data_IF_621700938113
#
_entry.id   IF_621700938113
#
_cell.length_a   1.000
_cell.length_b   1.000
_cell.length_c   1.000
_cell.angle_alpha   90.00
_cell.angle_beta   90.00
_cell.angle_gamma   90.00
#
_symmetry.space_group_name_H-M   'P 1'
#
loop_
_entity.id
_entity.type
_entity.pdbx_description
1 polymer ?
#
# COMPACT_ATOMS: atom_id res chain seq x y z
N UNK A 1 -13.32 11.85 -5.74
CA UNK A 1 -12.84 12.20 -4.89
C UNK A 1 -12.46 10.59 -4.14
N UNK A 2 -12.02 9.89 -3.49
CA UNK A 2 -11.93 8.68 -2.56
C UNK A 2 -12.73 9.36 -1.46
N UNK A 3 -12.71 8.42 -0.59
CA UNK A 3 -13.89 8.87 0.87
C UNK A 3 -13.60 7.29 1.78
N UNK A 4 -13.02 7.68 2.79
CA UNK A 4 -13.26 6.85 4.07
C UNK A 4 -14.39 7.26 4.94
N UNK A 5 -14.55 6.13 5.21
CA UNK A 5 -16.03 6.46 6.56
C UNK A 5 -15.56 5.25 7.69
N UNK A 6 -15.07 5.56 8.77
CA UNK A 6 -15.64 4.36 9.99
C UNK A 6 -17.26 4.99 11.02
N UNK A 7 -17.56 3.64 10.88
CA UNK A 7 -18.57 3.64 11.79
C UNK A 7 -18.73 2.85 13.14
N UNK A 8 -18.43 3.90 14.15
CA UNK A 8 -17.98 3.15 15.54
C UNK A 8 -19.22 2.84 16.85
N UNK A 9 -20.26 3.50 15.83
CA UNK A 9 -21.69 4.01 16.81
C UNK A 9 -22.31 2.81 17.47
N UNK A 10 -21.92 1.30 16.90
CA UNK A 10 -21.59 -0.13 18.17
C UNK A 10 -20.21 -0.29 18.05
N UNK A 11 -19.72 -0.31 19.38
CA UNK A 11 -18.35 -0.24 19.55
C UNK A 11 -18.23 -2.34 19.21
N UNK A 12 -19.13 -2.89 19.55
CA UNK A 12 -18.47 -4.46 19.36
C UNK A 12 -18.19 -4.82 17.65
N UNK A 13 -19.55 -3.73 16.78
CA UNK A 13 -19.00 -3.80 15.08
C UNK A 13 -18.51 -2.84 15.07
N UNK A 14 -17.19 -2.41 14.89
CA UNK A 14 -16.70 -1.05 13.91
C UNK A 14 -16.51 -1.31 12.67
N UNK A 15 -16.70 -0.84 11.56
CA UNK A 15 -16.97 -0.78 9.94
C UNK A 15 -16.02 0.07 9.45
N UNK A 16 -15.44 0.05 8.71
CA UNK A 16 -14.72 1.03 7.54
C UNK A 16 -15.40 0.65 6.19
N UNK A 17 -15.52 2.03 5.99
CA UNK A 17 -16.07 1.61 4.19
C UNK A 17 -15.25 2.57 3.43
N UNK A 18 -14.94 2.78 2.25
CA UNK A 18 -14.59 3.59 1.11
C UNK A 18 -14.74 3.12 0.12
N UNK A 19 -14.91 4.29 -0.76
CA UNK A 19 -14.98 4.55 -2.18
C UNK A 19 -13.96 4.92 -3.47
N UNK A 20 -13.36 3.91 -4.55
CA UNK A 20 -12.42 3.98 -5.17
C UNK A 20 -12.92 5.37 -6.23
N UNK A 21 -12.72 6.63 -6.14
CA UNK A 21 -12.82 7.31 -7.50
C UNK A 21 -11.66 7.79 -7.96
N UNK A 22 -11.31 7.15 -9.83
CA UNK A 22 -10.04 7.60 -10.70
C UNK A 22 -11.19 7.86 -11.48
N UNK A 23 -10.31 8.43 -12.40
CA UNK A 23 -10.71 9.11 -13.40
C UNK A 23 -10.88 8.34 -14.72
N UNK A 24 -9.96 7.20 -14.54
CA UNK A 24 -9.64 6.57 -16.09
C UNK A 24 -10.27 4.52 -15.15
N UNK A 25 -10.73 4.05 -15.98
CA UNK A 25 -11.06 2.42 -15.86
C UNK A 25 -9.21 2.39 -15.59
N UNK A 26 -9.21 1.41 -14.12
CA UNK A 26 -8.25 0.76 -13.81
C UNK A 26 -8.66 -0.66 -13.18
N UNK A 27 -8.10 -1.79 -13.75
CA UNK A 27 -7.89 -3.34 -13.39
C UNK A 27 -7.94 -3.50 -11.27
N UNK A 28 -8.38 -4.07 -11.04
CA UNK A 28 -8.55 -4.20 -9.62
C UNK A 28 -8.62 -6.10 -9.47
N UNK A 29 -7.56 -5.84 -8.44
CA UNK A 29 -7.28 -7.48 -7.73
C UNK A 29 -7.78 -7.67 -6.77
N UNK A 30 -7.46 -8.64 -6.08
CA UNK A 30 -7.90 -9.03 -5.05
C UNK A 30 -7.15 -10.24 -4.42
N UNK A 31 -5.76 -9.72 -3.65
CA UNK A 31 -5.10 -10.79 -3.24
C UNK A 31 -4.58 -11.41 -1.84
N UNK A 32 -4.25 -12.64 -1.27
CA UNK A 32 -4.24 -12.96 0.13
C UNK A 32 -2.58 -13.06 0.06
N UNK A 33 -1.89 -12.56 1.15
CA UNK A 33 -1.08 -12.68 1.80
C UNK A 33 -0.62 -13.48 2.53
N UNK A 34 0.16 -14.67 2.58
CA UNK A 34 0.34 -15.23 3.99
C UNK A 34 0.90 -14.59 4.67
N UNK A 35 0.79 -14.80 6.28
CA UNK A 35 2.12 -14.24 7.10
C UNK A 35 3.02 -15.08 7.01
N UNK A 36 4.03 -14.44 7.45
CA UNK A 36 5.85 -14.73 7.26
C UNK A 36 6.26 -14.76 5.99
N UNK A 37 5.71 -14.01 4.91
CA UNK A 37 5.90 -13.08 3.73
C UNK A 37 7.01 -11.90 3.73
N UNK A 38 8.45 -12.33 3.13
CA UNK A 38 9.43 -11.60 2.90
C UNK A 38 8.85 -10.10 1.91
N UNK A 39 8.74 -9.25 2.03
CA UNK A 39 9.00 -8.05 1.33
C UNK A 39 9.50 -6.80 1.32
N UNK A 40 9.55 -6.59 0.54
CA UNK A 40 10.38 -5.56 0.01
C UNK A 40 10.37 -4.04 -0.19
N UNK A 41 10.26 -2.93 0.13
CA UNK A 41 9.66 -1.53 -0.39
C UNK A 41 9.81 -1.17 -1.48
N UNK A 42 11.16 -1.76 -2.71
CA UNK A 42 10.88 -1.23 -3.99
C UNK A 42 11.53 -2.38 -4.78
N UNK A 43 11.38 -2.46 -5.61
CA UNK A 43 12.26 -3.30 -6.60
C UNK A 43 13.79 -2.95 -6.72
N UNK A 44 14.59 -3.53 -7.08
CA UNK A 44 16.35 -2.62 -7.33
C UNK A 44 16.22 -2.56 -8.44
N UNK A 45 15.56 -2.47 -9.54
CA UNK A 45 15.56 -1.48 -10.63
C UNK A 45 15.02 -0.19 -10.17
N UNK A 46 13.84 -0.14 -9.43
CA UNK A 46 12.80 1.10 -9.07
C UNK A 46 14.14 1.47 -8.22
N UNK A 47 14.85 1.21 -7.31
CA UNK A 47 15.32 2.00 -6.37
C UNK A 47 17.06 2.48 -7.43
N UNK A 48 17.21 1.89 -8.20
CA UNK A 48 18.88 1.99 -9.27
C UNK A 48 17.84 3.25 -10.00
N UNK A 49 17.04 3.64 -10.62
CA UNK A 49 16.22 4.58 -11.13
C UNK A 49 16.53 6.21 -10.20
N UNK A 50 16.27 6.21 -8.79
CA UNK A 50 16.02 7.36 -8.04
C UNK A 50 17.56 7.13 -6.92
N UNK A 51 18.34 6.36 -7.77
CA UNK A 51 19.87 6.03 -6.73
C UNK A 51 19.76 6.10 -5.21
N UNK A 52 18.29 5.21 -5.04
CA UNK A 52 18.61 4.33 -3.49
C UNK A 52 19.66 3.41 -3.38
N UNK A 53 19.92 2.86 -2.81
CA UNK A 53 20.94 1.89 -2.30
C UNK A 53 20.16 0.29 -1.95
N UNK A 54 20.93 -0.79 -2.38
CA UNK A 54 20.18 -1.88 -1.72
C UNK A 54 19.70 -1.78 -0.55
N UNK A 55 20.78 -1.44 0.46
CA UNK A 55 20.76 -1.40 1.94
C UNK A 55 19.82 -0.59 2.40
N UNK A 56 19.13 0.57 1.52
CA UNK A 56 18.38 1.55 2.00
C UNK A 56 17.35 1.26 1.68
N UNK A 57 16.95 0.36 0.89
CA UNK A 57 15.47 -0.59 0.64
C UNK A 57 14.98 -1.37 1.66
N UNK A 58 13.62 -0.90 2.15
CA UNK A 58 13.36 -1.58 3.48
C UNK A 58 12.64 -2.61 2.90
N UNK A 59 13.10 -4.02 4.43
CA UNK A 59 12.71 -5.14 4.22
C UNK A 59 12.48 -5.62 5.11
N UNK A 60 11.14 -5.82 5.39
CA UNK A 60 10.45 -6.74 6.04
C UNK A 60 9.79 -7.87 6.30
N UNK A 61 9.27 -8.98 7.08
CA UNK A 61 8.41 -10.27 6.59
C UNK A 61 7.42 -9.99 7.26
N UNK A 62 6.50 -10.44 6.42
CA UNK A 62 4.89 -9.86 7.31
C UNK A 62 4.42 -10.47 8.36
N UNK A 63 4.29 -9.81 9.49
CA UNK A 63 3.43 -10.61 11.10
C UNK A 63 2.30 -10.97 11.10
N UNK A 64 1.60 -10.66 10.27
CA UNK A 64 -0.13 -11.05 10.12
C UNK A 64 -0.13 -11.05 8.58
N UNK A 65 -1.54 -12.15 8.44
CA UNK A 65 -1.95 -12.23 6.95
C UNK A 65 -2.76 -11.34 6.37
N UNK A 66 -2.73 -11.23 5.18
CA UNK A 66 -3.50 -9.98 4.94
C UNK A 66 -4.79 -10.29 3.51
N UNK A 67 -5.82 -9.44 3.23
CA UNK A 67 -6.28 -9.46 1.97
C UNK A 67 -5.82 -7.63 1.53
N UNK A 68 -5.85 -7.99 0.16
CA UNK A 68 -5.25 -6.64 -0.40
C UNK A 68 -5.86 -6.35 -1.62
N UNK A 69 -6.49 -5.28 -1.88
CA UNK A 69 -6.60 -5.02 -2.85
C UNK A 69 -5.64 -4.07 -3.33
N UNK A 70 -5.19 -4.40 -4.71
CA UNK A 70 -4.20 -4.35 -5.69
C UNK A 70 -4.99 -3.48 -6.84
N UNK A 71 -4.30 -2.25 -7.46
CA UNK A 71 -4.67 -1.56 -8.58
C UNK A 71 -3.53 -2.05 -9.65
N UNK A 72 -3.84 -1.98 -10.65
CA UNK A 72 -2.84 -1.81 -11.90
C UNK A 72 -2.42 -2.49 -12.81
N UNK A 73 -1.46 -2.85 -13.63
CA UNK A 73 -1.41 -3.41 -14.32
C UNK A 73 0.25 -3.63 -15.26
N UNK A 74 0.46 -4.55 -15.50
CA UNK A 74 2.08 -5.03 -16.21
C UNK A 74 2.31 -3.63 -16.63
N UNK A 75 2.28 -3.16 -17.34
CA UNK A 75 2.25 -1.74 -18.06
C UNK A 75 2.83 -0.29 -17.29
N UNK A 76 1.52 -0.51 -16.04
CA UNK A 76 1.80 0.60 -15.20
C UNK A 76 2.43 0.37 -13.69
N UNK A 77 2.62 -0.49 -13.92
CA UNK A 77 3.02 -1.41 -12.63
C UNK A 77 1.35 -1.82 -11.49
N UNK A 78 1.67 -2.49 -10.29
CA UNK A 78 0.74 -2.98 -9.54
C UNK A 78 0.88 -1.76 -8.09
N UNK A 79 -0.50 -1.62 -7.31
CA UNK A 79 0.17 -0.62 -5.97
C UNK A 79 -1.36 -1.22 -4.82
N UNK A 80 -0.42 -1.75 -4.25
CA UNK A 80 -1.45 -2.20 -2.57
C UNK A 80 -2.02 -0.23 -2.52
N UNK A 81 -3.73 -0.47 -2.76
CA UNK A 81 -4.19 0.58 -2.31
C UNK A 81 -5.22 0.07 -1.08
N UNK A 82 -5.91 -0.67 -0.83
CA UNK A 82 -7.02 -1.12 0.45
C UNK A 82 -6.83 -2.52 0.97
N UNK A 83 -7.37 -2.45 2.18
CA UNK A 83 -6.94 -4.02 2.86
C UNK A 83 -7.08 -4.45 4.01
N UNK A 84 -7.00 -5.49 4.74
CA UNK A 84 -7.67 -6.28 5.85
C UNK A 84 -6.49 -7.03 5.88
N UNK A 85 -5.84 -6.63 7.34
CA UNK A 85 -5.17 -7.82 8.11
C UNK A 85 -6.17 -8.80 8.88
N UNK A 86 -5.62 -9.91 9.45
CA UNK A 86 -6.46 -11.12 10.37
C UNK A 86 -6.42 -10.39 11.56
N UNK A 87 -5.68 -9.47 11.91
CA UNK A 87 -5.65 -8.68 13.30
C UNK A 87 -6.93 -8.05 12.90
N UNK A 88 -7.38 -7.78 12.33
CA UNK A 88 -8.69 -6.57 12.00
C UNK A 88 -8.05 -5.21 12.07
N UNK A 89 -7.24 -4.89 11.96
CA UNK A 89 -6.38 -3.88 11.16
C UNK A 89 -6.42 -3.50 9.39
N UNK A 90 -7.52 -2.53 9.19
CA UNK A 90 -7.80 -1.51 7.75
C UNK A 90 -7.81 -0.93 7.32
N UNK A 91 -6.16 -0.71 6.36
CA UNK A 91 -5.78 0.20 5.61
C UNK A 91 -6.23 0.31 4.39
N UNK A 92 -6.54 2.39 4.11
CA UNK A 92 -6.48 2.43 2.70
C UNK A 92 -5.98 3.68 2.46
N UNK A 93 -5.58 3.52 1.12
CA UNK A 93 -4.56 4.94 0.86
C UNK A 93 -5.95 5.21 -0.16
N UNK A 94 -5.92 6.92 0.12
CA UNK A 94 -6.74 7.67 -0.58
C UNK A 94 -5.68 8.40 -1.57
N UNK A 95 -6.16 8.39 -2.74
CA UNK A 95 -5.55 9.27 -3.97
C UNK A 95 -5.15 11.33 -3.38
N UNK A 96 -4.13 12.12 -3.15
CA UNK A 96 -4.04 13.25 -3.29
C UNK A 96 -3.05 13.40 -4.51
N UNK A 97 -3.13 14.42 -5.16
CA UNK A 97 -2.32 14.82 -6.39
C UNK A 97 -1.52 16.06 -5.56
N UNK A 98 -1.72 16.49 -4.30
CA UNK A 98 -1.40 17.61 -4.04
C UNK A 98 -0.05 16.92 -2.80
N UNK A 99 0.46 16.14 -2.75
CA UNK A 99 1.19 15.35 -1.59
C UNK A 99 2.62 15.42 -2.15
N UNK A 100 3.38 15.52 -1.63
CA UNK A 100 5.24 15.61 -1.52
C UNK A 100 5.35 14.69 -0.56
N UNK A 101 6.74 13.68 -1.00
CA UNK A 101 7.16 12.99 -0.33
C UNK A 101 8.67 13.45 -0.04
N UNK A 102 9.22 12.72 1.24
CA UNK A 102 10.53 13.21 1.62
C UNK A 102 11.69 13.02 0.61
N UNK A 103 12.81 13.36 0.44
CA UNK A 103 14.03 13.83 -0.36
C UNK A 103 14.49 12.04 -0.58
N UNK A 104 15.11 11.57 -1.88
CA UNK A 104 15.60 10.52 -2.27
C UNK A 104 17.13 10.14 -1.78
N UNK A 105 17.82 11.46 -1.35
CA UNK A 105 19.06 11.25 -0.43
C UNK A 105 18.88 11.67 0.89
N UNK A 106 18.46 11.30 1.55
CA UNK A 106 18.31 11.27 3.08
C UNK A 106 18.97 9.82 3.49
N UNK A 107 19.84 9.55 5.32
CA UNK A 107 19.86 8.47 5.55
C UNK A 107 18.65 7.95 5.97
N UNK A 108 18.49 6.74 6.22
CA UNK A 108 17.35 5.50 6.68
C UNK A 108 17.08 4.72 5.54
N UNK A 109 15.73 4.07 5.28
CA UNK A 109 15.05 2.66 4.91
C UNK A 109 14.13 3.66 3.67
N UNK A 110 13.96 3.53 2.82
CA UNK A 110 13.03 3.66 2.10
C UNK A 110 12.19 2.80 1.89
N UNK A 111 10.56 3.17 1.26
CA UNK A 111 9.51 2.23 1.13
C UNK A 111 8.93 3.19 0.19
N UNK A 112 8.22 2.05 -1.29
CA UNK A 112 7.07 2.89 -2.23
C UNK A 112 5.71 2.86 -1.77
N UNK A 113 5.44 3.97 -2.26
CA UNK A 113 4.26 4.36 -1.68
C UNK A 113 2.81 3.40 -1.96
N UNK A 114 3.14 2.42 -3.13
CA UNK A 114 2.34 1.74 -4.34
C UNK A 114 2.43 0.60 -2.96
N UNK A 115 3.90 -0.15 -2.08
CA UNK A 115 4.30 -1.19 -1.73
C UNK A 115 4.17 -1.32 -0.42
N UNK A 116 3.38 -1.30 0.34
CA UNK A 116 3.08 -1.69 1.65
C UNK A 116 1.64 -3.04 1.85
#
# INVERSE_FOLDING_TARGET
MCTRIFNNLNDKFPVTARNMDWYWPVNTYFYAFPEGTVNRGLSSESAAKIHIAPQQVLQWTSKYASLTTVMGSDKKGYAAVDGLNEAGLAVNGLYDSHVSYGPTDGEGQFLSANRW
#
